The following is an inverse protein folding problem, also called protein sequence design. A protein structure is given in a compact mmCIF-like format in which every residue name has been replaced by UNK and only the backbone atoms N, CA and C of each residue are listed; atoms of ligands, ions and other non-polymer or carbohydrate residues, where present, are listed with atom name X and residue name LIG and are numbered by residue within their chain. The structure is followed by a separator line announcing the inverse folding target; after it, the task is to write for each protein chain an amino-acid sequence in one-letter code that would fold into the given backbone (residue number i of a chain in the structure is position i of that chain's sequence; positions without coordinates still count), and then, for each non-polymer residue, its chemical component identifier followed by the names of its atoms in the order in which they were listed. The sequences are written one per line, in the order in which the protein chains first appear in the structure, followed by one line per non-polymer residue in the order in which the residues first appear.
data_IF_696215553758
#
_entry.id   IF_696215553758
#
_cell.length_a   1.000
_cell.length_b   1.000
_cell.length_c   1.000
_cell.angle_alpha   90.00
_cell.angle_beta   90.00
_cell.angle_gamma   90.00
#
_symmetry.space_group_name_H-M   'P 1'
#
loop_
_entity.id
_entity.type
_entity.pdbx_description
1 polymer ?
#
# COMPACT_ATOMS: atom_id res chain seq x y z
N UNK A 1 -31.15 -6.01 12.10
CA UNK A 1 -30.53 -5.83 10.62
C UNK A 1 -28.94 -4.89 11.87
N UNK A 2 -28.39 -5.94 12.10
CA UNK A 2 -26.72 -5.54 13.30
C UNK A 2 -25.71 -4.55 12.08
N UNK A 3 -25.45 -3.69 12.09
CA UNK A 3 -24.36 -2.62 11.47
C UNK A 3 -23.00 -3.65 11.56
N UNK A 4 -22.93 -4.48 10.26
CA UNK A 4 -21.81 -5.02 10.24
C UNK A 4 -19.97 -4.48 10.41
N UNK A 5 -20.01 -3.89 11.20
CA UNK A 5 -18.75 -3.35 12.24
C UNK A 5 -17.40 -4.62 11.39
N UNK A 6 -17.38 -4.79 10.10
CA UNK A 6 -16.72 -5.28 9.72
C UNK A 6 -14.56 -5.19 9.56
N UNK A 7 -14.41 -3.97 10.69
CA UNK A 7 -13.10 -3.75 10.76
C UNK A 7 -12.35 -4.06 12.38
N UNK A 8 -13.18 -4.81 12.94
CA UNK A 8 -13.13 -4.47 14.46
C UNK A 8 -12.71 -6.69 14.68
N UNK A 9 -13.04 -7.17 13.91
CA UNK A 9 -12.47 -8.81 14.65
C UNK A 9 -11.92 -9.62 13.79
N UNK A 10 -10.95 -9.07 12.64
CA UNK A 10 -9.91 -9.22 12.06
C UNK A 10 -8.64 -9.92 13.14
N UNK A 11 -8.72 -9.97 14.06
CA UNK A 11 -7.28 -10.55 14.98
C UNK A 11 -6.75 -11.51 14.17
N UNK A 12 -5.68 -11.13 13.17
CA UNK A 12 -4.59 -12.01 12.56
C UNK A 12 -3.48 -11.61 12.86
N UNK A 13 -2.48 -12.29 11.81
CA UNK A 13 -1.08 -12.07 12.06
C UNK A 13 -1.27 -10.96 10.85
N UNK A 14 0.08 -9.71 11.14
CA UNK A 14 0.88 -8.53 10.21
C UNK A 14 1.98 -8.83 10.03
N UNK A 15 2.54 -9.97 10.82
CA UNK A 15 3.91 -10.29 10.02
C UNK A 15 4.52 -9.61 9.06
N UNK A 16 3.98 -10.51 7.62
CA UNK A 16 4.22 -9.89 6.30
C UNK A 16 4.07 -8.98 6.37
N UNK A 17 3.31 -7.81 6.18
CA UNK A 17 3.04 -6.55 6.09
C UNK A 17 4.17 -5.74 6.58
N UNK A 18 4.63 -5.98 7.83
CA UNK A 18 5.56 -5.53 8.92
C UNK A 18 7.13 -5.80 7.89
N UNK A 19 7.57 -6.99 7.15
CA UNK A 19 8.57 -7.02 6.77
C UNK A 19 8.53 -7.12 5.54
N UNK A 20 7.86 -6.57 4.76
CA UNK A 20 7.54 -6.32 3.56
C UNK A 20 8.00 -4.83 3.47
N UNK A 21 7.37 -3.38 5.14
CA UNK A 21 7.71 -2.48 5.17
C UNK A 21 9.08 -2.19 5.54
N UNK A 22 9.95 -3.20 6.34
CA UNK A 22 10.96 -2.94 7.05
C UNK A 22 12.02 -3.14 5.65
N UNK A 23 11.62 -4.03 4.56
CA UNK A 23 12.61 -4.29 3.24
C UNK A 23 12.29 -3.12 2.51
N UNK A 24 11.15 -2.39 2.42
CA UNK A 24 11.25 -1.20 1.48
C UNK A 24 11.82 -0.51 1.92
N UNK A 25 11.64 0.13 3.31
CA UNK A 25 12.69 0.91 4.44
C UNK A 25 13.83 0.88 3.81
N UNK A 26 13.98 -0.45 4.00
CA UNK A 26 15.72 -0.37 3.93
C UNK A 26 16.12 -0.26 2.61
N UNK A 27 15.46 -0.53 1.45
CA UNK A 27 15.72 -0.66 0.10
C UNK A 27 15.67 1.09 0.08
N UNK A 28 15.20 1.69 0.40
CA UNK A 28 14.88 3.28 -0.09
C UNK A 28 15.65 3.83 1.13
N UNK A 29 16.59 3.69 1.85
CA UNK A 29 17.72 4.05 2.58
C UNK A 29 19.16 3.66 2.10
N UNK A 30 19.32 2.41 1.04
CA UNK A 30 20.09 1.96 0.29
C UNK A 30 20.28 3.37 -0.94
N UNK A 31 19.22 3.78 -1.43
CA UNK A 31 19.02 4.12 -2.40
C UNK A 31 18.49 3.03 -3.73
N UNK A 32 18.02 2.28 -3.42
CA UNK A 32 18.19 0.94 -4.26
C UNK A 32 16.71 0.91 -4.73
N UNK A 33 15.93 2.22 -4.69
CA UNK A 33 14.39 2.35 -5.39
C UNK A 33 14.96 3.82 -6.49
N UNK A 34 15.53 3.71 -7.39
CA UNK A 34 15.82 4.24 -8.37
C UNK A 34 14.62 5.45 -8.68
N UNK A 35 14.94 6.62 -9.19
CA UNK A 35 13.49 7.30 -9.54
C UNK A 35 12.44 7.74 -8.63
N UNK A 36 12.44 7.13 -7.58
CA UNK A 36 11.64 7.68 -6.64
C UNK A 36 11.63 8.74 -5.64
N UNK A 37 10.87 9.96 -5.29
CA UNK A 37 11.45 11.07 -4.74
C UNK A 37 11.27 10.70 -3.03
N UNK A 38 11.87 11.04 -1.94
CA UNK A 38 12.00 10.52 -0.58
C UNK A 38 9.94 10.51 -0.15
N UNK A 39 9.47 11.90 -0.50
CA UNK A 39 8.03 11.78 -0.24
C UNK A 39 6.45 10.74 -0.92
N UNK A 40 7.40 9.87 -1.98
CA UNK A 40 6.99 9.15 -2.59
C UNK A 40 7.01 7.71 -2.10
N UNK A 41 8.30 7.25 -1.66
CA UNK A 41 8.75 6.51 -0.73
C UNK A 41 7.52 6.04 0.33
N UNK A 42 7.94 7.72 1.36
CA UNK A 42 6.88 7.83 2.28
C UNK A 42 5.46 7.66 2.50
N UNK A 43 4.48 8.14 1.02
CA UNK A 43 3.17 7.76 0.74
C UNK A 43 3.09 6.08 0.38
N UNK A 44 3.90 5.89 -0.54
CA UNK A 44 4.11 4.16 -0.57
C UNK A 44 3.57 3.50 0.55
N UNK A 45 5.21 3.75 1.78
CA UNK A 45 5.29 2.86 2.82
C UNK A 45 3.63 3.22 3.80
N UNK A 46 3.45 4.50 3.88
CA UNK A 46 1.79 4.43 4.08
C UNK A 46 0.81 3.62 3.98
N UNK A 47 0.70 3.75 2.10
CA UNK A 47 -0.33 2.89 1.69
C UNK A 47 0.15 1.67 1.73
N UNK A 48 0.94 1.10 1.58
CA UNK A 48 1.49 -0.08 2.28
C UNK A 48 0.83 -0.63 3.53
N UNK A 49 1.29 0.07 4.38
CA UNK A 49 0.62 -0.24 5.61
C UNK A 49 -1.16 0.23 6.11
N UNK A 50 -1.58 1.41 5.05
CA UNK A 50 -3.22 1.38 5.22
C UNK A 50 -3.88 0.27 4.41
N UNK A 51 -3.20 -0.69 3.51
CA UNK A 51 -4.13 -1.43 2.60
C UNK A 51 -3.40 -2.93 3.09
N UNK A 52 -2.42 -3.31 3.47
CA UNK A 52 -1.80 -4.80 3.31
C UNK A 52 -2.61 -5.62 4.92
N UNK A 53 -2.56 -4.85 5.75
CA UNK A 53 -2.79 -5.82 6.98
C UNK A 53 -4.04 -6.12 7.07
N UNK A 54 -5.08 -5.51 6.14
CA UNK A 54 -6.37 -6.41 6.32
C UNK A 54 -6.36 -7.22 5.08
N UNK A 55 -5.74 -7.30 4.02
CA UNK A 55 -5.38 -8.41 2.94
C UNK A 55 -4.59 -9.25 3.42
N UNK A 56 -3.72 -9.02 4.34
CA UNK A 56 -2.89 -10.17 4.85
C UNK A 56 -3.73 -10.82 6.01
N UNK A 57 -4.81 -10.11 6.85
CA UNK A 57 -5.17 -10.81 7.61
C UNK A 57 -6.67 -11.74 7.29
N UNK A 58 -6.93 -11.46 6.31
CA UNK A 58 -8.27 -12.38 5.48
C UNK A 58 -7.16 -13.25 4.30
N UNK A 59 -6.20 -13.02 4.07
CA UNK A 59 -5.70 -14.49 2.97
C UNK A 59 -4.57 -15.29 3.83
N UNK A 60 -4.27 -14.36 4.72
CA UNK A 60 -3.32 -15.38 5.50
C UNK A 60 -1.40 -14.77 5.09
N UNK A 61 -0.75 -14.69 6.04
CA UNK A 61 0.16 -14.21 6.12
C UNK A 61 1.29 -15.06 4.66
N UNK A 62 1.43 -15.97 4.25
CA UNK A 62 2.07 -16.59 3.77
C UNK A 62 1.39 -16.45 1.69
N UNK A 63 0.11 -16.45 2.07
CA UNK A 63 -0.46 -15.93 0.52
C UNK A 63 -0.35 -14.57 0.11
N UNK A 64 -0.45 -13.63 0.78
CA UNK A 64 -0.31 -12.14 0.71
C UNK A 64 1.27 -12.01 0.25
N UNK A 65 1.77 -12.88 0.96
CA UNK A 65 3.77 -12.38 1.12
C UNK A 65 3.64 -12.43 -0.81
N UNK A 66 3.53 -13.89 -1.11
CA UNK A 66 3.71 -14.85 -2.12
C UNK A 66 3.04 -13.76 -2.86
N UNK A 67 1.53 -13.72 -2.97
CA UNK A 67 0.79 -12.51 -4.09
C UNK A 67 1.61 -11.25 -4.18
N UNK A 68 2.19 -10.67 -3.01
CA UNK A 68 2.67 -9.62 -3.18
C UNK A 68 4.04 -9.48 -3.87
N UNK A 69 5.05 -10.78 -3.80
CA UNK A 69 6.05 -10.53 -4.41
C UNK A 69 5.73 -10.87 -5.82
N UNK A 70 4.60 -11.80 -6.30
CA UNK A 70 4.62 -12.03 -7.72
C UNK A 70 4.44 -10.79 -8.59
N UNK A 71 3.58 -10.30 -8.07
CA UNK A 71 2.56 -8.61 -8.61
C UNK A 71 3.87 -7.76 -8.57
N UNK A 72 4.69 -7.54 -7.70
CA UNK A 72 6.29 -6.79 -7.55
C UNK A 72 7.31 -7.30 -8.85
N UNK A 73 7.34 -8.74 -8.76
CA UNK A 73 8.37 -9.05 -9.53
C UNK A 73 7.53 -8.70 -11.26
N UNK A 74 6.67 -8.90 -11.15
CA UNK A 74 5.82 -9.03 -12.81
C UNK A 74 5.06 -7.55 -13.13
N UNK A 75 5.25 -6.39 -12.46
CA UNK A 75 5.34 -5.06 -12.52
C UNK A 75 6.74 -4.66 -12.88
N UNK A 76 7.73 -5.04 -12.07
CA UNK A 76 8.99 -4.54 -12.25
C UNK A 76 9.82 -4.70 -13.34
N UNK A 77 9.54 -6.32 -14.45
CA UNK A 77 9.57 -6.71 -14.98
C UNK A 77 8.78 -5.67 -16.87
N UNK A 78 7.39 -5.39 -16.20
CA UNK A 78 6.80 -4.47 -17.27
C UNK A 78 7.46 -3.22 -17.40
N UNK A 79 7.98 -2.73 -15.97
CA UNK A 79 8.64 -1.29 -15.80
C UNK A 79 9.77 -1.00 -16.52
N UNK A 80 10.39 -1.99 -16.40
CA UNK A 80 11.86 -2.49 -17.38
C UNK A 80 11.86 -2.74 -18.90
N UNK A 81 11.15 -2.80 -18.89
CA UNK A 81 10.67 -3.45 -20.20
C UNK A 81 9.98 -2.07 -21.03
N UNK A 82 9.50 -0.92 -20.24
CA UNK A 82 8.83 0.41 -20.96
C UNK A 82 9.70 1.20 -20.57
N UNK A 83 10.86 1.26 -19.72
CA UNK A 83 11.62 2.49 -19.21
C UNK A 83 12.94 1.98 -19.22
N UNK A 84 13.83 1.86 -20.26
CA UNK A 84 15.13 1.51 -20.56
C UNK A 84 15.88 2.46 -19.83
N UNK A 85 15.84 3.10 -19.00
CA UNK A 85 16.72 3.63 -17.94
C UNK A 85 16.49 3.03 -16.18
N UNK A 86 15.56 2.32 -16.11
CA UNK A 86 15.27 1.37 -14.92
C UNK A 86 15.89 0.43 -15.07
N UNK A 87 16.57 -0.06 -16.16
CA UNK A 87 17.19 -1.61 -16.34
C UNK A 87 16.13 -2.72 -16.28
N UNK A 88 16.89 -3.63 -16.28
CA UNK A 88 16.11 -5.25 -16.22
C UNK A 88 15.60 -5.89 -14.55
N UNK A 89 15.88 -5.06 -14.05
CA UNK A 89 15.66 -5.89 -12.76
C UNK A 89 15.10 -4.43 -11.51
N UNK A 90 14.31 -3.80 -12.54
CA UNK A 90 13.80 -2.66 -11.74
C UNK A 90 11.97 -3.37 -10.64
N UNK A 91 12.43 -2.90 -9.28
CA UNK A 91 11.73 -3.32 -8.27
C UNK A 91 10.78 -2.46 -8.09
N UNK A 92 9.39 -2.49 -8.59
CA UNK A 92 8.18 -2.03 -8.63
C UNK A 92 7.56 -1.73 -7.00
N UNK A 93 7.81 -0.82 -6.45
CA UNK A 93 7.35 -0.35 -5.05
C UNK A 93 5.42 0.31 -5.34
N UNK A 94 5.21 1.12 -6.60
CA UNK A 94 3.93 1.39 -6.56
C UNK A 94 3.14 0.46 -6.80
N UNK A 95 3.26 0.08 -7.61
CA UNK A 95 1.93 -0.94 -8.37
C UNK A 95 1.56 -2.18 -7.59
N UNK A 96 2.43 -2.83 -6.85
CA UNK A 96 1.71 -4.00 -5.63
C UNK A 96 0.83 -3.58 -4.89
N UNK A 97 1.38 -2.61 -4.24
CA UNK A 97 0.74 -1.77 -3.10
C UNK A 97 -0.52 -1.39 -3.88
N UNK A 98 -0.52 -0.81 -5.12
CA UNK A 98 -2.15 -0.49 -5.81
C UNK A 98 -3.11 -1.80 -6.14
N UNK A 99 -2.34 -2.95 -6.36
CA UNK A 99 -2.63 -4.16 -6.21
C UNK A 99 -3.30 -4.79 -5.18
N UNK A 100 -2.62 -4.40 -4.08
CA UNK A 100 -3.47 -5.00 -2.72
C UNK A 100 -4.52 -3.69 -2.10
N UNK A 101 -4.27 -2.38 -2.78
CA UNK A 101 -5.45 -1.85 -2.42
C UNK A 101 -6.44 -1.54 -3.12
N UNK A 102 -6.14 -2.33 -4.64
CA UNK A 102 -7.17 -2.86 -5.27
C UNK A 102 -7.97 -4.52 -4.37
N UNK A 103 -7.39 -5.17 -4.24
CA UNK A 103 -7.99 -6.47 -3.54
C UNK A 103 -8.70 -5.82 -2.18
N UNK A 104 -8.32 -5.17 -1.44
CA UNK A 104 -8.83 -4.65 -0.22
C UNK A 104 -10.02 -4.07 -0.67
N UNK A 105 -10.21 -3.43 -1.86
CA UNK A 105 -11.31 -3.05 -2.10
C UNK A 105 -12.30 -3.75 -2.23
N UNK A 106 -12.10 -4.97 -3.28
CA UNK A 106 -12.90 -5.64 -3.95
C UNK A 106 -13.36 -6.71 -2.48
N UNK A 107 -12.99 -7.04 -1.65
CA UNK A 107 -12.78 -7.81 -0.74
C UNK A 107 -13.84 -6.73 0.67
N UNK A 108 -13.69 -5.92 1.00
CA UNK A 108 -14.26 -4.93 1.74
C UNK A 108 -15.00 -3.68 0.68
N UNK A 109 -15.41 -3.10 0.30
CA UNK A 109 -15.97 -1.86 -0.45
C UNK A 109 -16.50 -1.26 0.57
N UNK A 110 -17.02 -1.33 1.29
CA UNK A 110 -17.86 -1.07 2.50
C UNK A 110 -17.27 -0.28 3.93
N UNK A 111 -15.89 -1.17 3.93
CA UNK A 111 -14.74 -1.10 4.73
C UNK A 111 -14.39 0.73 4.74
N UNK A 112 -14.18 1.42 6.55
CA UNK A 112 -13.84 2.37 6.88
C UNK A 112 -12.12 2.28 7.02
N UNK A 113 -11.62 3.19 6.78
CA UNK A 113 -10.58 3.44 7.54
C UNK A 113 -10.61 4.77 8.51
N UNK A 114 -9.86 4.00 9.66
CA UNK A 114 -9.76 5.52 10.81
C UNK A 114 -8.56 6.27 10.43
N UNK A 115 -9.05 7.45 9.72
CA UNK A 115 -8.03 8.90 9.30
C UNK A 115 -8.11 9.61 10.35
N UNK A 116 -6.63 10.01 10.85
CA UNK A 116 -6.05 10.97 11.53
C UNK A 116 -6.27 11.88 11.14
N UNK A 117 -7.36 13.71 10.91
CA UNK A 117 -7.20 14.23 10.53
C UNK A 117 -6.46 15.46 11.33
N UNK A 118 -5.48 15.99 11.36
CA UNK A 118 -4.46 16.94 11.63
C UNK A 118 -5.39 18.16 11.66
N UNK A 119 -6.34 18.58 12.38
CA UNK A 119 -6.72 19.95 12.47
C UNK A 119 -6.00 20.79 13.54
N UNK A 120 -5.65 21.74 13.05
CA UNK A 120 -4.39 22.83 14.06
C UNK A 120 -4.81 22.65 15.61
N UNK A 121 -5.98 22.54 15.95
CA UNK A 121 -6.43 22.90 17.48
C UNK A 121 -7.22 21.35 17.90
N UNK A 122 -7.45 20.72 16.81
CA UNK A 122 -8.29 19.44 17.79
C UNK A 122 -7.70 18.10 16.59
N UNK A 123 -7.03 17.06 17.40
CA UNK A 123 -6.99 16.20 16.51
C UNK A 123 -8.02 14.81 16.49
N UNK A 124 -8.98 15.34 15.48
CA UNK A 124 -9.96 14.18 15.35
C UNK A 124 -9.51 13.17 14.40
N UNK A 125 -10.56 11.96 14.84
CA UNK A 125 -10.54 10.71 14.17
C UNK A 125 -11.88 10.61 12.87
N UNK A 126 -11.36 10.69 11.66
CA UNK A 126 -12.68 10.44 10.85
C UNK A 126 -12.56 9.18 10.12
N UNK A 127 -13.84 8.59 10.07
CA UNK A 127 -14.01 7.35 9.13
C UNK A 127 -14.28 7.58 7.93
N UNK A 128 -12.91 7.36 6.82
CA UNK A 128 -13.32 7.37 5.67
C UNK A 128 -13.59 6.35 4.76
N UNK A 129 -14.45 6.07 3.78
CA UNK A 129 -14.61 4.82 3.33
C UNK A 129 -13.70 4.42 3.01
N UNK A 130 -12.56 2.74 2.78
CA UNK A 130 -11.24 2.70 1.34
C UNK A 130 -11.30 3.10 0.53
N UNK A 131 -12.68 3.46 -0.51
CA UNK A 131 -12.50 3.45 -1.75
C UNK A 131 -12.01 4.97 -2.46
N UNK A 132 -12.45 5.79 -0.89
CA UNK A 132 -11.83 7.05 -1.73
C UNK A 132 -10.48 7.21 -0.75
N UNK A 133 -9.98 6.70 0.44
CA UNK A 133 -8.72 6.37 0.66
C UNK A 133 -7.87 5.89 -0.11
N UNK A 134 -8.13 4.88 -1.03
CA UNK A 134 -7.77 4.86 -2.17
C UNK A 134 -7.79 5.92 -3.18
N UNK A 135 -8.39 6.20 -3.32
CA UNK A 135 -8.36 7.10 -4.73
C UNK A 135 -7.59 8.11 -4.74
N UNK A 136 -7.56 8.79 -2.88
CA UNK A 136 -6.87 10.16 -2.87
C UNK A 136 -5.28 9.27 -2.61
N UNK A 137 -5.18 8.56 -2.56
CA UNK A 137 -3.95 8.02 -2.07
C UNK A 137 -3.55 7.77 -3.49
N UNK A 138 -3.62 6.88 -4.27
CA UNK A 138 -3.59 7.07 -5.53
C UNK A 138 -3.47 8.43 -6.58
N UNK A 139 -4.24 9.56 -6.40
CA UNK A 139 -3.86 10.76 -6.59
C UNK A 139 -2.47 11.04 -6.08
N UNK A 140 -2.11 11.09 -4.87
CA UNK A 140 -1.23 11.63 -4.29
C UNK A 140 0.20 10.98 -5.05
N UNK A 141 0.26 9.68 -5.31
CA UNK A 141 1.53 8.54 -6.03
C UNK A 141 1.37 9.41 -7.49
N UNK A 142 0.23 9.49 -7.89
CA UNK A 142 0.80 10.21 -9.30
C UNK A 142 1.42 11.41 -9.47
N UNK A 143 0.71 12.12 -8.73
CA UNK A 143 1.37 13.71 -8.07
C UNK A 143 2.75 13.94 -7.88
N UNK A 144 2.98 12.64 -7.24
CA UNK A 144 4.66 12.44 -6.80
C UNK A 144 5.25 12.05 -7.70
N UNK A 145 5.16 11.59 -8.67
CA UNK A 145 5.42 10.51 -9.58
C UNK A 145 5.70 11.91 -10.84
N UNK A 146 5.02 13.01 -10.76
CA UNK A 146 5.05 13.60 -11.75
C UNK A 146 5.83 15.16 -11.27
N UNK A 147 6.50 15.15 -10.34
CA UNK A 147 6.70 15.92 -9.66
C UNK A 147 8.59 15.94 -9.57
#
# INVERSE_FOLDING_TARGET
MIPFRDNMDLRGSVWGTLALLLVYLVLALIGDIPHMNAWQVLVGLIGLWLFAPYVERRAGTPLFVVGFLVVAGATGFLVGAVDEASGPYAISFFLPILATAGVHVILAPRSKIICLLPVPFAMTFVEVPTIWVTVIWLALEILLTAA
#
